data_IF_135765281055
#
_entry.id   IF_135765281055
#
_cell.length_a   1.000
_cell.length_b   1.000
_cell.length_c   1.000
_cell.angle_alpha   90.00
_cell.angle_beta   90.00
_cell.angle_gamma   90.00
#
_symmetry.space_group_name_H-M   'P 1'
#
loop_
_entity.id
_entity.type
_entity.pdbx_description
1 polymer ?
#
# COMPACT_ATOMS: atom_id res chain seq x y z
N UNK A 1 -6.06 21.72 -4.48
CA UNK A 1 -6.04 21.29 -3.55
C UNK A 1 -5.08 20.14 -3.95
N UNK A 2 -3.96 20.07 -3.38
CA UNK A 2 -2.63 19.22 -3.82
C UNK A 2 -3.41 17.59 -3.32
N UNK A 3 -4.42 16.64 -3.39
CA UNK A 3 -3.95 15.85 -3.23
C UNK A 3 -2.37 14.97 -2.59
N UNK A 4 -2.29 14.57 -1.02
CA UNK A 4 -1.36 13.73 -0.64
C UNK A 4 -1.51 12.46 -1.59
N UNK A 5 0.14 12.27 -1.48
CA UNK A 5 0.14 10.90 -2.71
C UNK A 5 -0.24 9.09 -1.44
N UNK A 6 -1.27 8.83 -1.58
CA UNK A 6 -1.48 7.75 -0.83
C UNK A 6 -0.57 6.75 -0.33
N UNK A 7 0.76 6.68 -1.46
CA UNK A 7 1.41 5.50 -1.08
C UNK A 7 2.58 6.37 -0.24
N UNK A 8 2.97 7.37 -0.23
CA UNK A 8 3.14 8.49 0.49
C UNK A 8 3.21 8.20 2.36
N UNK A 9 1.84 8.24 2.67
CA UNK A 9 1.20 8.58 3.70
C UNK A 9 1.42 7.16 4.08
N UNK A 10 1.15 6.00 3.39
CA UNK A 10 1.04 4.40 4.03
C UNK A 10 2.44 4.29 4.34
N UNK A 11 3.44 4.69 3.34
CA UNK A 11 4.98 3.84 3.61
C UNK A 11 5.63 4.86 4.65
N UNK A 12 5.16 6.08 5.39
CA UNK A 12 5.14 7.00 6.01
C UNK A 12 5.77 6.41 7.54
N UNK A 13 7.02 6.87 7.83
CA UNK A 13 7.88 6.66 9.07
C UNK A 13 7.75 7.87 10.05
N UNK A 14 7.41 8.88 9.68
CA UNK A 14 7.24 9.84 10.23
C UNK A 14 5.89 10.31 11.48
N UNK A 15 6.06 10.95 12.69
CA UNK A 15 4.97 11.20 13.27
C UNK A 15 5.10 10.90 14.64
N UNK A 16 4.08 11.35 15.82
CA UNK A 16 4.36 11.24 16.67
C UNK A 16 3.98 9.27 17.21
N UNK A 17 4.39 8.39 17.78
CA UNK A 17 4.08 7.40 18.25
C UNK A 17 4.67 6.15 16.99
N UNK A 18 4.01 5.66 17.09
CA UNK A 18 4.01 4.06 15.98
C UNK A 18 4.46 4.65 14.63
N UNK A 19 5.46 4.16 13.86
CA UNK A 19 4.95 4.87 11.96
C UNK A 19 3.62 3.61 11.30
N UNK A 20 2.90 4.09 10.26
CA UNK A 20 2.54 3.74 9.79
C UNK A 20 2.93 2.34 9.34
N UNK A 21 4.35 2.89 8.17
CA UNK A 21 5.20 1.72 7.79
C UNK A 21 6.15 1.31 8.89
N UNK A 22 5.90 -0.18 9.43
CA UNK A 22 6.86 -0.79 10.74
C UNK A 22 7.73 -1.88 9.90
N UNK A 23 8.78 -1.58 9.98
CA UNK A 23 10.11 -2.92 9.23
C UNK A 23 11.25 -2.91 10.50
N UNK A 24 10.85 -2.68 11.64
CA UNK A 24 11.70 -2.84 12.31
C UNK A 24 12.08 -4.85 12.79
N UNK A 25 13.45 -4.85 12.82
CA UNK A 25 13.93 -6.64 12.86
C UNK A 25 13.29 -6.64 14.73
N UNK A 26 13.47 -5.67 15.58
CA UNK A 26 12.94 -5.66 16.61
C UNK A 26 11.19 -5.40 17.24
N UNK A 27 11.05 -5.45 16.65
CA UNK A 27 9.55 -4.92 16.61
C UNK A 27 9.08 -5.93 17.25
N UNK A 28 8.52 -5.34 18.91
CA UNK A 28 8.28 -5.36 20.05
C UNK A 28 7.17 -6.74 20.17
N UNK A 29 6.01 -6.46 19.57
CA UNK A 29 4.80 -7.02 19.15
C UNK A 29 4.87 -7.59 17.63
N UNK A 30 5.41 -7.92 16.85
CA UNK A 30 5.36 -8.47 15.72
C UNK A 30 4.66 -8.05 14.39
N UNK A 31 4.18 -6.92 14.72
CA UNK A 31 3.26 -6.31 13.57
C UNK A 31 4.12 -5.51 13.15
N UNK A 32 4.79 -6.16 12.19
CA UNK A 32 5.73 -4.93 10.95
C UNK A 32 4.68 -5.15 9.84
N UNK A 33 4.64 -4.24 8.87
CA UNK A 33 3.73 -3.76 7.68
C UNK A 33 4.49 -4.68 6.95
N UNK A 34 3.63 -5.85 6.25
CA UNK A 34 3.85 -6.97 5.01
C UNK A 34 4.15 -6.67 3.83
N UNK A 35 3.16 -5.51 3.73
CA UNK A 35 2.86 -4.85 2.27
C UNK A 35 1.93 -3.78 2.55
N UNK A 36 1.66 -2.72 1.55
CA UNK A 36 1.06 -1.94 1.16
C UNK A 36 0.50 -1.98 -0.46
N UNK A 37 -1.16 -2.16 0.10
CA UNK A 37 -1.40 -2.19 -0.77
C UNK A 37 -2.76 -0.98 -1.40
N UNK A 38 -2.35 -0.57 -2.84
CA UNK A 38 -3.41 0.46 -2.93
C UNK A 38 -4.32 0.17 -4.04
N UNK A 39 -5.13 0.92 -3.84
CA UNK A 39 -6.79 0.26 -4.86
C UNK A 39 -7.09 1.22 -5.27
N UNK A 40 -7.17 1.52 -6.50
CA UNK A 40 -7.78 2.81 -7.60
C UNK A 40 -9.08 2.47 -7.96
N UNK A 41 -9.71 2.39 -7.78
CA UNK A 41 -10.98 3.10 -8.15
C UNK A 41 -11.51 3.58 -9.68
N UNK A 42 -11.75 3.24 -11.08
CA UNK A 42 -11.66 4.04 -12.38
C UNK A 42 -13.32 3.54 -12.76
N UNK A 43 -13.60 4.33 -13.42
CA UNK A 43 -15.00 4.04 -14.47
C UNK A 43 -15.22 2.46 -15.02
N UNK A 44 -14.26 2.32 -15.35
CA UNK A 44 -13.77 1.49 -16.62
C UNK A 44 -12.93 -0.17 -15.99
N UNK A 45 -12.54 0.05 -15.07
CA UNK A 45 -11.69 -0.82 -14.14
C UNK A 45 -10.83 -0.83 -12.85
N UNK A 46 -10.88 -1.65 -12.27
CA UNK A 46 -9.87 -1.47 -11.10
C UNK A 46 -8.77 -1.95 -10.89
N UNK A 47 -7.61 -1.06 -10.19
CA UNK A 47 -6.29 -1.83 -10.51
C UNK A 47 -5.77 -1.85 -8.81
N UNK A 48 -5.71 -2.91 -8.63
CA UNK A 48 -4.51 -2.94 -7.27
C UNK A 48 -3.18 -3.21 -7.12
N UNK A 49 -2.52 -1.92 -6.73
CA UNK A 49 -0.74 -2.42 -6.52
C UNK A 49 -0.48 -3.07 -5.39
N UNK A 50 0.62 -4.28 -5.34
CA UNK A 50 1.02 -4.25 -4.30
C UNK A 50 1.90 -4.36 -3.94
N UNK A 51 2.81 -3.64 -2.99
CA UNK A 51 3.98 -3.38 -2.89
C UNK A 51 4.21 -3.84 -1.23
N UNK A 52 5.19 -4.83 -1.52
CA UNK A 52 6.23 -5.42 -0.08
C UNK A 52 7.01 -4.11 0.91
N UNK A 53 7.52 -4.87 1.90
CA UNK A 53 8.74 -4.23 2.28
C UNK A 53 9.98 -3.54 1.75
N UNK A 54 10.36 -4.88 0.85
CA UNK A 54 11.87 -4.47 -0.10
C UNK A 54 11.35 -3.77 -1.14
N UNK A 55 9.91 -3.24 -1.63
CA UNK A 55 9.63 -2.30 -2.13
C UNK A 55 9.36 -3.00 -3.81
N UNK A 56 9.55 -4.44 -3.79
CA UNK A 56 9.18 -5.27 -4.82
C UNK A 56 7.89 -5.18 -4.88
N UNK A 57 7.02 -4.83 -6.40
CA UNK A 57 5.70 -4.54 -6.74
C UNK A 57 5.05 -5.46 -7.63
N UNK A 58 3.79 -5.66 -7.54
CA UNK A 58 3.03 -6.67 -8.52
C UNK A 58 1.75 -5.41 -8.16
N UNK A 59 1.11 -5.68 -9.67
CA UNK A 59 0.24 -4.70 -10.38
C UNK A 59 -0.91 -5.96 -11.11
N UNK A 60 -2.33 -5.63 -10.68
CA UNK A 60 -3.30 -6.45 -11.08
C UNK A 60 -4.53 -5.21 -12.01
N UNK A 61 -4.93 -5.78 -13.23
CA UNK A 61 -5.76 -4.85 -13.28
C UNK A 61 -7.39 -5.64 -13.70
N UNK A 62 -8.00 -5.37 -13.36
CA UNK A 62 -9.54 -5.82 -13.59
C UNK A 62 -10.41 -4.98 -14.22
N UNK A 63 -10.92 -4.98 -15.67
CA UNK A 63 -11.90 -4.56 -16.36
C UNK A 63 -13.03 -4.70 -15.85
N UNK A 64 -13.58 -3.39 -16.34
CA UNK A 64 -15.59 -3.82 -15.88
C UNK A 64 -15.89 -5.07 -16.34
N UNK A 65 -15.76 -5.09 -17.76
CA UNK A 65 -16.56 -6.62 -18.86
C UNK A 65 -15.33 -7.78 -18.68
N UNK A 66 -14.32 -7.80 -17.62
CA UNK A 66 -13.64 -8.92 -17.30
C UNK A 66 -14.73 -10.11 -16.67
N UNK A 67 -15.10 -11.10 -17.25
CA UNK A 67 -15.51 -12.76 -16.87
C UNK A 67 -14.49 -13.33 -15.90
N UNK A 68 -14.90 -13.55 -14.66
CA UNK A 68 -14.13 -14.39 -14.07
C UNK A 68 -14.10 -15.95 -14.85
#
# INVERSE_FOLDING_TARGET
MQTADPLAILRSTQGPGLPVFRTSPDDPDSENTLATALLDLHPDHIALTVLDQSGARLALRVDKDATA
#
